data_IF_397646046195
#
_entry.id   IF_397646046195
#
_cell.length_a   1.000
_cell.length_b   1.000
_cell.length_c   1.000
_cell.angle_alpha   90.00
_cell.angle_beta   90.00
_cell.angle_gamma   90.00
#
_symmetry.space_group_name_H-M   'P 1'
#
loop_
_entity.id
_entity.type
_entity.pdbx_description
1 polymer ?
#
# COMPACT_ATOMS: atom_id res chain seq x y z
N UNK A 1 -7.97 12.91 15.82
CA UNK A 1 -8.67 11.74 15.79
C UNK A 1 -7.83 10.64 16.11
N UNK A 2 -7.41 9.70 17.12
CA UNK A 2 -6.68 8.52 17.05
C UNK A 2 -7.00 7.74 15.90
N UNK A 3 -5.26 7.23 15.02
CA UNK A 3 -5.10 7.14 13.74
C UNK A 3 -4.33 5.97 13.68
N UNK A 4 -4.45 4.55 13.54
CA UNK A 4 -3.33 3.37 13.60
C UNK A 4 -3.21 3.01 12.44
N UNK A 5 -1.64 2.63 11.68
CA UNK A 5 -1.76 1.68 10.65
C UNK A 5 -1.66 0.06 11.06
N UNK A 6 -2.14 0.00 10.38
CA UNK A 6 -2.08 -1.86 9.89
C UNK A 6 -1.48 -2.36 8.92
N UNK A 7 -0.46 -3.12 9.17
CA UNK A 7 0.42 -3.25 8.44
C UNK A 7 0.70 -4.94 8.23
N UNK A 8 0.51 -5.25 7.16
CA UNK A 8 0.86 -7.10 7.23
C UNK A 8 1.84 -7.22 6.03
N UNK A 9 2.82 -7.72 6.18
CA UNK A 9 4.20 -8.22 5.62
C UNK A 9 4.86 -9.06 5.40
N UNK A 10 5.28 -9.73 4.55
CA UNK A 10 5.76 -10.76 4.05
C UNK A 10 6.84 -10.82 2.65
N UNK A 11 8.36 -10.85 3.03
CA UNK A 11 9.27 -10.60 2.43
C UNK A 11 9.13 -9.17 1.38
N UNK A 12 9.20 -8.24 2.39
CA UNK A 12 9.19 -6.83 1.57
C UNK A 12 10.98 -5.71 2.07
N UNK A 13 11.83 -6.34 2.10
CA UNK A 13 13.10 -6.38 2.58
C UNK A 13 13.69 -4.97 1.69
N UNK A 14 13.01 -4.76 0.35
CA UNK A 14 13.09 -3.80 -0.15
C UNK A 14 12.91 -2.45 -0.41
N UNK A 15 11.79 -2.78 0.14
CA UNK A 15 10.44 -1.58 0.48
C UNK A 15 9.84 -0.87 1.79
N UNK A 16 10.35 -1.60 2.97
CA UNK A 16 10.03 -2.01 4.16
C UNK A 16 9.74 -1.16 4.47
N UNK A 17 11.05 -0.58 4.85
CA UNK A 17 11.63 0.97 5.42
C UNK A 17 10.98 2.20 4.82
N UNK A 18 10.88 1.87 3.77
CA UNK A 18 10.29 3.33 2.87
C UNK A 18 9.04 3.64 3.40
N UNK A 19 8.24 2.10 3.81
CA UNK A 19 6.64 2.07 3.08
C UNK A 19 6.35 2.42 5.37
N UNK A 20 6.86 2.14 5.95
CA UNK A 20 6.89 2.24 7.12
C UNK A 20 7.23 3.71 7.89
N UNK A 21 8.44 4.49 6.73
CA UNK A 21 8.88 6.04 7.14
C UNK A 21 8.31 6.84 6.45
N UNK A 22 7.59 6.41 5.47
CA UNK A 22 6.76 7.55 4.95
C UNK A 22 5.32 7.79 5.71
N UNK A 23 4.97 6.98 6.49
CA UNK A 23 3.33 7.55 7.81
C UNK A 23 3.71 7.35 8.80
N UNK A 24 4.84 6.95 9.76
CA UNK A 24 4.85 6.76 10.80
C UNK A 24 4.86 7.93 11.70
N UNK A 25 5.22 9.12 11.34
CA UNK A 25 5.64 10.36 11.78
C UNK A 25 4.06 10.93 11.94
N UNK A 26 2.95 10.74 11.08
CA UNK A 26 1.63 11.21 10.86
C UNK A 26 0.27 10.60 11.82
N UNK A 27 1.15 9.41 11.89
CA UNK A 27 0.05 8.69 12.44
C UNK A 27 -0.29 8.32 14.15
N UNK A 28 -0.91 8.03 15.02
CA UNK A 28 -0.90 7.73 16.32
C UNK A 28 0.45 6.09 16.85
N UNK A 29 0.07 5.14 16.17
CA UNK A 29 0.15 3.79 15.89
C UNK A 29 0.68 3.23 14.76
N UNK A 30 1.72 2.34 14.30
CA UNK A 30 1.65 1.38 13.62
C UNK A 30 2.13 0.19 14.31
N UNK A 31 0.62 -0.82 13.81
CA UNK A 31 1.17 -2.18 14.17
C UNK A 31 1.72 -2.92 12.89
N UNK A 32 2.86 -3.71 13.04
CA UNK A 32 3.67 -4.58 11.51
C UNK A 32 3.44 -5.80 12.13
N UNK A 33 2.49 -6.84 11.34
CA UNK A 33 2.56 -8.05 11.76
C UNK A 33 3.13 -8.63 10.28
N UNK A 34 4.29 -9.56 10.57
CA UNK A 34 5.32 -10.09 9.49
C UNK A 34 4.25 -11.99 9.26
N UNK A 35 4.07 -12.27 8.41
CA UNK A 35 3.57 -13.54 7.77
C UNK A 35 4.64 -14.46 7.27
N UNK A 36 5.57 -14.23 8.03
CA UNK A 36 6.70 -15.24 7.57
C UNK A 36 7.61 -14.92 6.66
N UNK A 37 7.87 -13.67 6.80
CA UNK A 37 9.16 -13.25 5.90
C UNK A 37 10.54 -14.20 6.42
N UNK A 38 11.37 -14.10 5.25
CA UNK A 38 12.31 -15.36 5.30
C UNK A 38 13.78 -14.71 4.67
N UNK A 39 13.86 -13.34 4.27
CA UNK A 39 14.24 -12.25 3.90
C UNK A 39 15.18 -11.16 5.46
N UNK A 40 15.82 -10.17 4.89
CA UNK A 40 15.77 -9.08 5.48
C UNK A 40 14.42 -8.00 6.34
N UNK A 41 13.55 -8.48 6.34
CA UNK A 41 11.68 -7.80 6.34
C UNK A 41 12.03 -7.24 8.13
N UNK A 42 12.09 -8.64 8.50
CA UNK A 42 12.14 -9.00 10.45
C UNK A 42 12.99 -7.81 10.97
N UNK A 43 14.30 -7.94 10.42
CA UNK A 43 15.75 -7.59 10.95
C UNK A 43 15.27 -5.86 10.70
N UNK A 44 15.08 -5.43 9.39
CA UNK A 44 14.53 -4.20 8.98
C UNK A 44 13.43 -3.53 9.94
N UNK A 45 12.76 -3.88 9.97
CA UNK A 45 11.07 -3.31 11.28
C UNK A 45 11.91 -3.59 12.48
N UNK A 46 12.60 -4.34 12.85
CA UNK A 46 13.64 -4.23 14.04
C UNK A 46 14.18 -2.82 14.21
N UNK A 47 14.96 -2.36 13.58
CA UNK A 47 15.12 -0.88 13.08
C UNK A 47 15.27 -0.18 13.11
N UNK A 48 13.68 -0.09 12.38
CA UNK A 48 13.05 0.92 12.28
C UNK A 48 12.25 1.38 13.91
N UNK A 49 11.86 0.39 14.57
CA UNK A 49 11.51 0.22 16.06
C UNK A 49 12.26 1.39 17.01
N UNK A 50 14.06 0.35 16.79
CA UNK A 50 14.39 1.60 17.45
C UNK A 50 14.80 2.92 17.26
N UNK A 51 14.25 3.22 16.22
CA UNK A 51 14.19 4.80 15.41
C UNK A 51 13.10 5.68 16.04
N UNK A 52 11.80 4.80 15.92
CA UNK A 52 10.97 5.04 16.14
C UNK A 52 10.08 4.61 17.48
N UNK A 53 10.41 5.06 18.82
CA UNK A 53 10.15 3.97 19.95
C UNK A 53 9.10 4.61 20.53
N UNK A 54 7.88 3.51 20.91
CA UNK A 54 6.91 3.93 20.84
C UNK A 54 5.75 3.84 19.86
N UNK A 55 6.21 4.52 18.81
CA UNK A 55 5.53 3.95 17.75
C UNK A 55 4.57 2.76 17.10
N UNK A 56 5.85 1.73 17.25
CA UNK A 56 5.84 0.58 16.51
C UNK A 56 5.22 -0.44 17.58
N UNK A 57 4.51 -1.30 17.23
CA UNK A 57 4.16 -2.77 17.53
C UNK A 57 4.52 -3.42 16.77
N UNK A 58 5.35 -4.76 17.06
CA UNK A 58 5.37 -5.37 15.97
C UNK A 58 5.70 -7.18 16.73
N UNK A 59 4.74 -7.93 16.06
CA UNK A 59 4.38 -9.30 16.16
C UNK A 59 5.10 -9.95 14.70
N UNK A 60 5.47 -11.45 15.26
CA UNK A 60 5.85 -12.19 14.15
C UNK A 60 4.87 -13.26 13.87
N UNK A 61 3.91 -13.39 13.18
CA UNK A 61 2.42 -14.50 13.22
C UNK A 61 3.32 -16.04 12.46
N UNK A 62 3.95 -15.70 11.35
CA UNK A 62 4.13 -16.60 10.84
C UNK A 62 3.43 -17.02 9.12
N UNK A 63 4.28 -18.24 8.65
CA UNK A 63 3.67 -17.95 6.96
C UNK A 63 2.03 -18.55 7.41
N UNK A 64 1.31 -17.81 6.59
CA UNK A 64 -0.10 -17.78 6.50
C UNK A 64 -0.53 -18.30 4.69
N UNK A 65 -1.69 -18.54 4.73
CA UNK A 65 -2.11 -19.21 3.15
C UNK A 65 -2.67 -18.05 2.98
N UNK A 66 -3.98 -17.72 1.88
CA UNK A 66 -4.77 -16.82 1.77
C UNK A 66 -6.29 -16.96 2.52
N UNK A 67 -6.64 -17.56 3.04
CA UNK A 67 -7.40 -17.40 4.23
C UNK A 67 -7.14 -17.25 5.73
N UNK A 68 -6.20 -18.02 5.67
CA UNK A 68 -5.29 -17.43 7.30
C UNK A 68 -4.98 -15.87 7.16
N UNK A 69 -4.68 -15.47 6.10
CA UNK A 69 -4.21 -13.57 5.69
C UNK A 69 -5.84 -13.16 5.94
N UNK A 70 -6.81 -13.66 5.47
CA UNK A 70 -8.16 -12.68 5.89
C UNK A 70 -8.13 -12.57 7.45
N UNK A 71 -7.86 -13.97 8.50
CA UNK A 71 -7.73 -13.86 9.58
C UNK A 71 -7.09 -13.12 10.53
N UNK A 72 -5.76 -13.00 10.17
CA UNK A 72 -4.68 -12.18 10.74
C UNK A 72 -5.05 -10.65 10.14
N UNK A 73 -5.45 -11.05 9.45
CA UNK A 73 -6.11 -8.80 9.57
C UNK A 73 -7.32 -8.50 10.25
N UNK A 74 -8.22 -9.46 10.43
CA UNK A 74 -9.25 -9.28 10.93
C UNK A 74 -8.79 -9.32 12.71
N UNK A 75 -8.08 -10.01 12.83
CA UNK A 75 -6.96 -10.24 14.04
C UNK A 75 -6.44 -8.88 14.25
N UNK A 76 -6.09 -8.05 13.31
CA UNK A 76 -5.17 -7.24 13.33
C UNK A 76 -5.82 -6.02 13.74
N UNK A 77 -7.65 -5.68 13.25
CA UNK A 77 -7.93 -4.35 12.98
C UNK A 77 -8.86 -4.85 14.68
N UNK A 78 -8.98 -6.08 15.26
CA UNK A 78 -9.58 -6.21 16.55
C UNK A 78 -8.40 -5.71 17.35
N UNK A 79 -7.02 -5.24 17.44
CA UNK A 79 -5.98 -5.15 18.14
C UNK A 79 -5.92 -3.83 17.88
N UNK A 80 -6.47 -3.27 17.20
CA UNK A 80 -6.47 -1.87 17.00
C UNK A 80 -7.41 -0.98 17.89
N UNK A 81 -6.62 -0.35 18.94
CA UNK A 81 -7.51 0.55 19.72
C UNK A 81 -7.62 1.78 18.91
N UNK A 82 -8.14 2.05 18.37
CA UNK A 82 -8.69 3.51 17.39
C UNK A 82 -9.31 3.66 17.30
N UNK A 83 -9.93 5.10 16.40
CA UNK A 83 -10.89 5.89 16.01
C UNK A 83 -11.24 5.24 14.23
N UNK A 84 -9.42 5.40 14.16
CA UNK A 84 -9.80 5.37 12.35
C UNK A 84 -7.67 4.28 12.36
N UNK A 85 -8.27 3.38 11.31
CA UNK A 85 -7.25 2.66 10.81
C UNK A 85 -6.46 3.56 9.24
N UNK A 86 -5.60 3.29 9.12
CA UNK A 86 -4.82 3.31 7.63
C UNK A 86 -4.67 2.30 7.67
N UNK A 87 -4.76 1.43 6.53
CA UNK A 87 -3.89 0.31 5.36
C UNK A 87 -2.79 0.37 5.01
N UNK A 88 -1.64 0.08 5.21
CA UNK A 88 -0.43 0.32 4.94
C UNK A 88 -0.31 -1.34 4.13
N UNK A 89 0.16 -1.62 2.74
CA UNK A 89 1.19 -2.55 2.64
C UNK A 89 2.13 -2.12 2.04
N UNK A 90 3.19 -3.56 2.35
CA UNK A 90 4.93 -3.36 2.43
C UNK A 90 5.58 -2.50 1.67
N UNK A 91 4.40 -2.84 0.35
CA UNK A 91 5.16 -2.06 -0.92
C UNK A 91 4.44 -0.89 -1.07
N UNK A 92 4.24 -0.31 -0.23
CA UNK A 92 3.40 1.44 -0.46
C UNK A 92 4.25 2.38 0.10
N UNK A 93 4.40 3.42 -0.59
CA UNK A 93 5.48 4.72 -0.14
C UNK A 93 4.39 6.10 -0.28
N UNK A 94 4.07 6.68 0.51
CA UNK A 94 3.52 8.11 0.76
C UNK A 94 4.46 9.26 0.22
N UNK A 95 4.12 10.03 -0.23
CA UNK A 95 4.36 11.46 -0.25
C UNK A 95 4.03 12.30 1.00
N UNK A 96 5.09 13.23 1.64
CA UNK A 96 4.31 14.26 2.99
C UNK A 96 3.58 14.55 2.74
N UNK A 97 3.11 15.37 1.38
CA UNK A 97 2.15 15.97 1.39
C UNK A 97 1.07 14.97 1.45
N UNK A 98 0.94 13.98 0.74
CA UNK A 98 -0.04 13.08 0.65
C UNK A 98 -0.89 12.68 2.25
N UNK A 99 0.26 12.27 2.76
CA UNK A 99 -0.41 11.22 3.91
C UNK A 99 -0.67 12.59 4.83
N UNK A 100 -0.15 13.75 4.75
CA UNK A 100 -0.74 15.31 5.81
C UNK A 100 -2.19 15.40 5.54
N UNK A 101 -2.34 15.30 3.86
CA UNK A 101 -4.15 15.63 3.37
C UNK A 101 -5.00 14.37 4.27
N UNK A 102 -4.73 13.18 3.96
CA UNK A 102 -5.76 11.68 4.52
C UNK A 102 -5.42 12.20 5.81
N UNK A 103 -4.64 12.25 6.61
CA UNK A 103 -4.40 13.10 8.34
C UNK A 103 -6.16 14.17 8.57
N UNK A 104 -5.33 15.23 7.80
CA UNK A 104 -6.17 16.35 7.88
C UNK A 104 -7.56 16.36 8.03
N UNK A 105 -7.82 15.21 6.77
CA UNK A 105 -9.41 14.98 6.28
C UNK A 105 -10.12 14.19 6.97
N UNK A 106 -9.25 13.58 7.76
CA UNK A 106 -10.18 12.32 9.32
C UNK A 106 -10.07 13.32 10.63
N UNK A 107 -8.86 14.19 10.12
CA UNK A 107 -8.98 15.22 12.06
C UNK A 107 -10.08 16.38 11.71
N UNK A 108 -10.59 16.85 10.18
CA UNK A 108 -11.65 17.82 10.21
C UNK A 108 -12.72 17.31 9.37
N UNK A 109 -12.58 16.02 9.24
CA UNK A 109 -14.34 15.41 8.77
C UNK A 109 -14.50 14.21 8.82
N UNK A 110 -13.82 13.60 9.58
CA UNK A 110 -13.84 11.90 10.59
C UNK A 110 -15.06 11.56 11.08
N UNK A 111 -15.69 12.71 11.99
CA UNK A 111 -16.90 11.95 12.43
C UNK A 111 -18.29 11.96 11.16
N UNK A 112 -18.19 12.34 10.14
CA UNK A 112 -18.96 12.51 9.11
C UNK A 112 -18.52 11.52 8.38
N UNK A 113 -17.90 10.82 8.10
CA UNK A 113 -17.05 10.13 6.94
C UNK A 113 -16.64 8.67 7.57
N UNK A 114 -17.14 7.69 6.60
CA UNK A 114 -16.91 5.82 6.77
C UNK A 114 -15.29 5.63 6.30
N UNK A 115 -14.71 6.09 5.12
CA UNK A 115 -13.76 5.80 4.46
C UNK A 115 -13.20 6.74 3.70
N UNK A 116 -11.58 7.00 3.32
CA UNK A 116 -10.83 7.44 2.30
C UNK A 116 -10.68 6.68 0.98
N UNK A 117 -10.58 6.75 -0.02
CA UNK A 117 -10.33 6.62 -0.75
C UNK A 117 -9.17 7.69 -1.73
N UNK A 118 -8.25 6.91 -2.56
CA UNK A 118 -6.85 7.44 -2.82
C UNK A 118 -6.16 7.21 -3.62
N UNK A 119 -5.94 7.69 -5.15
CA UNK A 119 -4.97 7.36 -6.12
C UNK A 119 -3.86 6.89 -5.81
N UNK A 120 -3.14 6.04 -6.93
CA UNK A 120 -1.89 5.29 -6.89
C UNK A 120 -1.48 5.20 -7.62
N UNK A 121 -0.27 5.78 -8.02
CA UNK A 121 1.41 5.49 -8.68
C UNK A 121 1.47 4.03 -8.90
N UNK A 122 0.95 2.71 -9.80
CA UNK A 122 1.14 1.65 -9.94
C UNK A 122 2.49 1.40 -10.55
N UNK A 123 3.66 1.35 -9.60
CA UNK A 123 5.21 1.53 -10.50
C UNK A 123 5.71 0.52 -11.30
N UNK A 124 6.06 0.75 -12.01
CA UNK A 124 7.08 -0.29 -12.89
C UNK A 124 8.29 -0.59 -13.53
N UNK A 125 9.24 -1.21 -13.72
CA UNK A 125 10.70 -1.18 -14.13
C UNK A 125 11.54 -0.72 -12.74
N UNK A 126 11.23 0.35 -12.43
CA UNK A 126 11.45 1.21 -11.14
C UNK A 126 10.79 2.28 -10.71
N UNK A 127 11.62 3.13 -9.56
CA UNK A 127 10.59 4.16 -9.01
C UNK A 127 10.54 5.26 -10.24
N UNK A 128 11.10 5.19 -11.27
CA UNK A 128 11.03 6.57 -12.06
C UNK A 128 9.71 6.20 -12.93
N UNK A 129 9.36 4.95 -13.15
CA UNK A 129 7.66 4.62 -13.99
C UNK A 129 6.89 4.32 -13.60
N UNK A 130 5.78 4.61 -14.37
CA UNK A 130 4.69 4.05 -13.59
C UNK A 130 3.50 3.58 -14.72
N UNK A 131 2.32 2.77 -14.33
CA UNK A 131 1.53 2.28 -15.20
C UNK A 131 0.31 3.31 -16.08
N UNK A 132 -0.09 3.53 -16.91
CA UNK A 132 -1.15 4.34 -17.28
C UNK A 132 -2.22 4.33 -16.11
N UNK A 133 -2.84 5.20 -16.15
CA UNK A 133 -4.45 5.07 -15.43
C UNK A 133 -5.33 4.44 -16.26
N UNK A 134 -5.50 4.25 -17.85
CA UNK A 134 -6.25 3.19 -18.10
C UNK A 134 -6.00 1.55 -17.79
N UNK A 135 -4.87 1.70 -17.05
CA UNK A 135 -4.31 -0.07 -17.06
C UNK A 135 -5.29 0.06 -15.19
N UNK A 136 -5.38 0.97 -15.24
CA UNK A 136 -6.69 0.78 -13.40
C UNK A 136 -7.79 0.22 -13.83
N UNK A 137 -8.18 -0.83 -13.18
CA UNK A 137 -9.48 -1.63 -13.10
C UNK A 137 -10.43 -1.27 -11.94
N UNK A 138 -9.35 -0.76 -11.18
CA UNK A 138 -10.43 -0.27 -10.08
C UNK A 138 -11.72 0.86 -10.06
N UNK A 139 -12.88 0.70 -9.76
CA UNK A 139 -13.97 1.51 -9.99
C UNK A 139 -14.41 1.79 -8.97
N UNK A 140 -14.28 3.07 -7.86
CA UNK A 140 -14.78 3.58 -6.71
C UNK A 140 -15.24 5.14 -6.98
N UNK A 141 -16.01 5.52 -6.57
CA UNK A 141 -17.27 6.90 -6.95
C UNK A 141 -16.92 7.45 -7.93
N UNK A 142 -17.71 6.55 -9.15
CA UNK A 142 -17.33 6.43 -10.10
C UNK A 142 -16.39 6.91 -10.91
N UNK A 143 -15.38 6.83 -10.52
CA UNK A 143 -14.01 6.88 -11.28
C UNK A 143 -13.27 5.43 -11.09
N UNK A 144 -12.89 5.32 -12.66
CA UNK A 144 -11.84 4.50 -12.90
C UNK A 144 -10.28 4.36 -13.12
N UNK A 145 -9.52 3.93 -12.35
CA UNK A 145 -8.14 3.74 -13.07
C UNK A 145 -7.55 3.01 -11.80
N UNK A 146 -6.43 3.49 -10.96
CA UNK A 146 -5.59 3.13 -10.12
C UNK A 146 -5.95 3.82 -8.80
N UNK A 147 -6.77 3.07 -8.06
CA UNK A 147 -7.89 3.91 -6.65
C UNK A 147 -8.06 2.68 -5.83
N UNK A 148 -8.16 3.42 -4.64
CA UNK A 148 -8.10 2.14 -3.67
C UNK A 148 -8.72 2.95 -2.39
N UNK A 149 -9.55 2.09 -1.08
CA UNK A 149 -9.56 2.84 -0.36
C UNK A 149 -8.22 2.85 1.21
N UNK A 150 -7.76 3.17 1.69
CA UNK A 150 -6.68 3.41 2.91
C UNK A 150 -6.86 3.61 3.88
N UNK A 151 -8.11 4.61 4.26
CA UNK A 151 -8.36 4.56 5.88
C UNK A 151 -9.59 4.53 5.81
N UNK A 152 -10.09 3.79 7.32
CA UNK A 152 -10.84 3.32 7.44
C UNK A 152 -11.98 3.94 8.75
N UNK A 153 -12.75 4.61 9.25
CA UNK A 153 -13.50 4.65 10.45
C UNK A 153 -14.33 3.07 11.35
N UNK A 154 -13.25 3.28 12.03
CA UNK A 154 -13.65 2.21 13.36
C UNK A 154 -15.27 2.22 13.97
N UNK A 155 -15.83 3.43 13.81
CA UNK A 155 -16.94 3.35 14.27
C UNK A 155 -18.34 2.94 13.23
N UNK A 156 -17.99 2.40 12.07
CA UNK A 156 -18.71 1.36 10.97
C UNK A 156 -19.41 0.46 11.82
N UNK A 157 -20.14 0.51 12.10
CA UNK A 157 -21.54 -0.60 12.82
C UNK A 157 -21.10 -2.13 12.58
N UNK A 158 -20.58 -2.99 13.02
CA UNK A 158 -20.11 -4.46 12.99
C UNK A 158 -18.72 -4.39 11.88
N UNK A 159 -18.27 -3.58 11.71
CA UNK A 159 -16.79 -3.47 10.84
C UNK A 159 -16.27 -4.74 10.86
N UNK A 160 -15.54 -5.63 9.44
CA UNK A 160 -15.35 -7.08 9.37
C UNK A 160 -14.05 -7.07 8.44
N UNK A 161 -13.67 -7.88 8.36
CA UNK A 161 -13.21 -8.39 7.36
C UNK A 161 -13.70 -9.97 6.44
N UNK A 162 -14.01 -9.66 5.13
CA UNK A 162 -14.28 -11.22 4.90
C UNK A 162 -13.56 -11.63 3.52
N UNK A 163 -13.93 -12.29 2.94
CA UNK A 163 -12.95 -13.02 1.36
C UNK A 163 -11.96 -13.41 1.59
N UNK A 164 -11.26 -14.54 1.14
CA UNK A 164 -9.70 -14.94 0.79
C UNK A 164 -8.99 -13.58 0.32
N UNK A 165 -8.20 -13.62 1.34
CA UNK A 165 -6.85 -13.11 0.35
C UNK A 165 -6.54 -12.80 -1.01
N UNK A 166 -6.52 -11.76 -1.90
CA UNK A 166 -6.96 -11.44 -3.26
C UNK A 166 -7.84 -11.17 -3.61
N UNK A 167 -9.69 -11.04 -2.38
CA UNK A 167 -10.81 -10.61 -3.04
C UNK A 167 -11.19 -10.41 -1.13
N UNK A 168 -10.38 -10.07 -0.56
CA UNK A 168 -10.59 -9.50 0.70
C UNK A 168 -11.55 -8.09 0.56
N UNK A 169 -12.21 -7.74 1.65
CA UNK A 169 -12.73 -6.42 1.74
C UNK A 169 -13.05 -6.40 3.21
N UNK A 170 -13.35 -5.14 3.31
CA UNK A 170 -14.32 -4.51 4.79
C UNK A 170 -15.53 -4.36 4.82
N UNK A 171 -16.52 -4.96 5.49
CA UNK A 171 -17.48 -4.95 5.66
C UNK A 171 -18.27 -4.52 6.28
N UNK A 172 -19.98 -3.90 6.34
CA UNK A 172 -20.11 -3.39 7.66
C UNK A 172 -21.17 -4.95 8.14
N UNK A 173 -21.63 -4.47 9.42
CA UNK A 173 -22.71 -5.65 10.14
C UNK A 173 -23.68 -6.23 9.50
N UNK A 174 -24.20 -5.59 8.37
CA UNK A 174 -24.96 -6.28 7.32
C UNK A 174 -24.15 -6.97 6.40
N UNK A 175 -23.36 -7.19 5.93
CA UNK A 175 -22.75 -7.86 5.10
C UNK A 175 -21.86 -7.15 4.11
N UNK A 176 -22.22 -5.53 3.97
CA UNK A 176 -22.07 -5.41 2.62
C UNK A 176 -20.46 -4.59 2.84
N UNK A 177 -19.99 -4.43 1.57
CA UNK A 177 -18.55 -3.44 1.55
C UNK A 177 -19.09 -2.35 1.83
N UNK A 178 -18.12 -1.72 2.71
CA UNK A 178 -17.98 -0.73 3.29
C UNK A 178 -18.23 0.63 1.74
N UNK A 179 -17.24 0.65 0.70
CA UNK A 179 -17.66 1.32 -0.65
C UNK A 179 -19.08 1.44 -1.11
N UNK A 180 -20.46 0.25 -0.71
CA UNK A 180 -21.38 -0.12 -1.12
C UNK A 180 -22.38 0.43 0.06
N UNK A 181 -21.67 0.42 1.46
CA UNK A 181 -22.28 0.52 2.35
C UNK A 181 -23.28 1.76 2.95
N UNK A 182 -22.35 2.80 2.21
CA UNK A 182 -22.65 4.29 2.37
C UNK A 182 -21.57 5.31 1.44
N UNK A 183 -22.30 4.97 0.11
CA UNK A 183 -21.62 6.27 -0.65
C UNK A 183 -21.40 7.34 -0.45
N UNK A 184 -21.87 8.27 0.68
CA UNK A 184 -21.86 9.73 0.72
C UNK A 184 -20.79 9.16 1.90
N UNK A 185 -20.78 8.58 2.91
CA UNK A 185 -19.42 8.83 3.96
C UNK A 185 -17.99 7.88 2.93
N UNK A 186 -18.42 7.71 1.90
CA UNK A 186 -16.80 7.44 1.21
C UNK A 186 -16.04 9.02 0.27
N UNK A 187 -15.16 9.29 0.96
CA UNK A 187 -14.56 10.34 0.25
C UNK A 187 -13.16 10.27 -0.82
N UNK A 188 -12.86 10.69 -1.33
CA UNK A 188 -12.04 10.92 -2.20
C UNK A 188 -11.00 11.88 -1.73
N UNK A 189 -9.78 11.73 -1.87
CA UNK A 189 -8.58 12.77 -1.43
C UNK A 189 -7.79 12.41 -2.88
N UNK A 190 -7.58 13.88 -3.80
CA UNK A 190 -6.95 13.29 -4.85
C UNK A 190 -5.31 13.53 -4.49
N UNK A 191 -4.72 12.83 -3.72
CA UNK A 191 -3.11 13.09 -3.28
C UNK A 191 -2.77 11.50 -3.10
N UNK A 192 -1.65 11.26 -3.66
CA UNK A 192 -1.33 9.74 -4.43
C UNK A 192 -0.39 9.48 -3.69
N UNK A 193 -0.53 7.80 -3.58
CA UNK A 193 0.97 7.59 -3.46
C UNK A 193 1.42 6.56 -4.10
N UNK A 194 2.79 5.73 -3.79
CA UNK A 194 3.67 4.47 -4.94
C UNK A 194 3.12 3.43 -4.36
N UNK A 195 2.43 2.52 -5.14
CA UNK A 195 2.22 1.52 -4.72
C UNK A 195 3.37 0.10 -5.65
N UNK A 196 4.92 -0.04 -5.16
CA UNK A 196 5.74 -0.61 -5.71
C UNK A 196 6.01 -2.53 -6.08
N UNK A 197 4.51 -2.96 -6.33
CA UNK A 197 4.38 -4.28 -6.26
C UNK A 197 4.93 -5.06 -7.68
N UNK A 198 4.78 -4.11 -8.21
CA UNK A 198 5.88 -4.82 -9.64
C UNK A 198 7.17 -4.71 -9.66
N UNK A 199 7.76 -4.16 -8.99
CA UNK A 199 9.23 -4.21 -8.74
C UNK A 199 10.00 -4.99 -7.63
N UNK A 200 11.35 -5.25 -7.86
CA UNK A 200 11.58 -6.81 -7.01
C UNK A 200 11.55 -6.11 -5.28
N UNK A 201 10.92 -7.00 -4.87
CA UNK A 201 10.41 -6.68 -3.29
C UNK A 201 11.53 -7.40 -2.36
N UNK A 202 11.85 -8.39 -2.86
CA UNK A 202 13.36 -8.93 -1.79
C UNK A 202 14.16 -9.54 -3.33
N UNK A 203 15.05 -9.89 -2.22
CA UNK A 203 15.93 -10.83 -2.80
C UNK A 203 15.46 -12.62 -2.90
N UNK A 204 14.88 -12.70 -2.02
CA UNK A 204 14.42 -14.25 -1.94
C UNK A 204 13.10 -14.52 -3.17
N UNK A 205 13.27 -14.85 -3.88
CA UNK A 205 11.81 -14.48 -4.42
C UNK A 205 12.41 -16.04 -5.42
N UNK A 206 11.26 -16.96 -5.40
CA UNK A 206 10.50 -17.01 -6.30
C UNK A 206 9.74 -16.26 -7.35
N UNK A 207 10.03 -15.61 -8.21
CA UNK A 207 9.49 -14.83 -9.02
C UNK A 207 8.39 -14.61 -8.59
N UNK A 208 8.23 -13.76 -7.73
CA UNK A 208 6.95 -12.94 -7.30
C UNK A 208 5.87 -12.73 -8.80
N UNK A 209 4.91 -13.23 -8.50
CA UNK A 209 3.53 -13.71 -9.58
C UNK A 209 3.35 -11.99 -10.26
N UNK A 210 3.32 -10.94 -9.96
CA UNK A 210 3.63 -9.59 -9.84
C UNK A 210 4.52 -8.68 -10.51
N UNK A 211 6.01 -9.30 -10.44
CA UNK A 211 6.93 -8.89 -11.27
C UNK A 211 6.31 -8.57 -12.30
N UNK A 212 6.38 -7.60 -13.30
CA UNK A 212 6.22 -7.37 -14.67
C UNK A 212 7.40 -6.44 -15.55
N UNK A 213 6.96 -6.67 -16.63
CA UNK A 213 7.58 -5.89 -17.88
C UNK A 213 6.97 -5.60 -18.51
N UNK A 214 7.33 -3.96 -18.12
CA UNK A 214 6.07 -2.98 -18.70
C UNK A 214 7.20 -1.56 -18.86
N UNK A 215 6.79 -0.69 -19.81
CA UNK A 215 7.78 0.26 -20.84
C UNK A 215 7.13 1.30 -19.87
N UNK A 216 5.54 1.30 -19.08
CA UNK A 216 5.59 2.30 -18.25
C UNK A 216 5.84 3.82 -18.60
N UNK A 217 5.30 4.85 -18.02
CA UNK A 217 5.13 6.15 -18.48
C UNK A 217 6.22 7.01 -17.68
N UNK A 218 7.27 7.25 -18.27
CA UNK A 218 8.35 8.11 -17.24
C UNK A 218 7.54 9.33 -16.51
N UNK A 219 7.48 9.18 -14.81
CA UNK A 219 7.40 10.52 -13.67
C UNK A 219 7.83 11.35 -14.73
N UNK A 220 7.36 13.02 -14.84
CA UNK A 220 7.96 14.35 -15.47
C UNK A 220 9.42 14.35 -14.27
N UNK A 221 10.32 14.71 -15.16
CA UNK A 221 11.63 15.89 -14.38
C UNK A 221 11.41 16.62 -13.62
N UNK A 222 9.76 17.53 -13.61
CA UNK A 222 9.55 18.25 -11.97
C UNK A 222 9.32 17.28 -11.43
N UNK A 223 8.69 16.44 -11.30
CA UNK A 223 8.05 15.24 -10.26
C UNK A 223 9.16 14.96 -9.35
N UNK A 224 8.78 15.36 -8.01
CA UNK A 224 9.66 15.04 -7.07
C UNK A 224 9.14 14.00 -6.60
N UNK A 225 10.01 12.47 -6.32
CA UNK A 225 9.74 11.44 -5.49
C UNK A 225 9.02 11.75 -4.03
N UNK A 226 8.85 10.46 -3.65
CA UNK A 226 8.48 10.46 -1.78
C UNK A 226 9.75 10.61 -1.19
N UNK A 227 9.60 11.77 -0.21
CA UNK A 227 10.97 12.26 0.22
C UNK A 227 11.71 11.70 1.21
N UNK A 228 10.99 10.48 1.76
CA UNK A 228 10.78 9.23 2.44
C UNK A 228 12.60 8.36 1.66
N UNK A 229 12.65 8.89 0.57
CA UNK A 229 13.69 7.98 -0.68
C UNK A 229 15.34 8.74 -0.14
N UNK A 230 15.13 10.00 -0.30
CA UNK A 230 16.14 10.95 0.14
C UNK A 230 17.05 10.50 1.02
N UNK A 231 15.96 9.89 2.44
CA UNK A 231 16.96 10.20 3.83
C UNK A 231 17.54 9.53 3.85
N UNK A 232 18.82 9.24 4.82
CA UNK A 232 19.73 8.22 4.95
C UNK A 232 19.17 6.90 5.83
N UNK A 233 19.66 6.09 4.90
CA UNK A 233 18.78 4.25 4.90
C UNK A 233 19.95 3.44 5.42
N UNK A 234 19.62 2.91 6.73
CA UNK A 234 20.95 1.93 7.53
C UNK A 234 21.27 0.78 6.10
N UNK A 235 22.37 0.37 6.41
CA UNK A 235 23.12 -0.45 5.81
C UNK A 235 22.41 -1.71 4.78
N UNK A 236 21.21 -2.06 5.67
CA UNK A 236 20.67 -3.50 5.63
C UNK A 236 19.66 -2.89 4.53
N UNK A 237 19.51 -2.24 4.77
CA UNK A 237 18.50 -1.31 3.33
C UNK A 237 18.65 -0.70 2.10
N UNK A 238 18.08 -1.83 1.21
CA UNK A 238 18.38 -1.34 -0.33
C UNK A 238 17.99 0.31 -0.97
N UNK A 239 18.86 0.73 -1.77
CA UNK A 239 18.86 2.31 -1.95
C UNK A 239 17.41 1.71 -3.31
N UNK A 240 16.95 2.69 -3.05
CA UNK A 240 15.61 2.43 -4.40
C UNK A 240 15.69 3.14 -5.69
N UNK A 241 17.00 3.73 -5.86
CA UNK A 241 16.89 4.47 -6.61
C UNK A 241 17.58 3.91 -8.29
N UNK A 242 17.46 2.23 -7.56
CA UNK A 242 18.21 1.74 -8.85
C UNK A 242 17.17 1.68 -10.42
N UNK A 243 17.99 1.73 -11.76
CA UNK A 243 17.51 1.95 -12.83
C UNK A 243 17.21 0.79 -13.48
N UNK A 244 16.34 0.51 -14.03
CA UNK A 244 15.80 -0.66 -15.10
C UNK A 244 17.18 -0.60 -15.86
N UNK A 245 17.68 -2.08 -15.93
CA UNK A 245 18.16 -2.14 -17.18
C UNK A 245 18.36 -2.21 -18.40
N UNK A 246 19.58 -2.30 -19.68
CA UNK A 246 19.30 -2.62 -21.05
C UNK A 246 18.25 -3.68 -21.60
N UNK A 247 18.78 -5.07 -20.83
CA UNK A 247 17.85 -6.42 -21.17
C UNK A 247 16.28 -6.15 -20.46
N UNK A 248 15.68 -4.84 -19.63
CA UNK A 248 14.62 -5.23 -19.31
C UNK A 248 13.95 -4.11 -20.18
N UNK A 249 14.64 -3.03 -20.37
CA UNK A 249 13.75 -1.86 -21.87
C UNK A 249 13.80 -2.84 -23.17
N UNK A 250 14.43 -3.78 -23.28
CA UNK A 250 14.29 -4.28 -24.88
C UNK A 250 13.17 -4.65 -24.72
N UNK A 251 12.92 -5.97 -23.62
CA UNK A 251 11.88 -6.94 -23.52
C UNK A 251 10.37 -6.29 -23.50
N UNK A 252 10.35 -5.28 -22.63
CA UNK A 252 9.42 -4.05 -22.42
C UNK A 252 9.37 -3.27 -23.10
N UNK A 253 9.75 -3.10 -24.20
CA UNK A 253 9.90 -1.98 -25.10
C UNK A 253 8.62 -3.72 -26.52
N UNK A 254 8.79 -4.38 -26.41
CA UNK A 254 8.56 -5.43 -26.69
C UNK A 254 7.14 -5.91 -26.33
N UNK A 255 7.11 -6.60 -25.21
CA UNK A 255 5.49 -6.41 -24.62
C UNK A 255 4.58 -6.24 -24.45
N UNK A 256 5.05 -4.89 -24.32
CA UNK A 256 4.22 -3.85 -23.85
C UNK A 256 2.87 -3.33 -25.11
N UNK A 257 3.03 -3.38 -25.64
CA UNK A 257 2.19 -3.08 -26.95
C UNK A 257 1.29 -4.05 -26.84
N UNK A 258 1.55 -5.16 -26.92
CA UNK A 258 0.35 -6.22 -27.00
C UNK A 258 -0.45 -6.04 -25.65
N UNK A 259 0.10 -6.19 -24.11
CA UNK A 259 -0.38 -5.87 -23.45
C UNK A 259 -1.09 -4.99 -22.81
N UNK A 260 -0.95 -3.78 -23.71
CA UNK A 260 -1.94 -2.89 -24.21
C UNK A 260 -3.05 -2.74 -24.84
N UNK A 261 -2.81 -3.48 -26.29
CA UNK A 261 -4.02 -4.16 -26.60
C UNK A 261 -4.59 -4.70 -26.13
N UNK A 262 -4.20 -5.61 -25.39
CA UNK A 262 -4.99 -6.74 -24.85
C UNK A 262 -5.97 -6.17 -23.86
N UNK A 263 -5.58 -5.35 -23.16
CA UNK A 263 -6.38 -4.32 -22.03
C UNK A 263 -7.00 -3.49 -23.01
N UNK A 264 -6.93 -3.23 -24.05
CA UNK A 264 -8.07 -2.46 -24.71
C UNK A 264 -9.54 -3.37 -25.22
N UNK A 265 -9.25 -4.61 -25.60
CA UNK A 265 -10.08 -5.17 -25.79
C UNK A 265 -10.99 -6.27 -24.78
N UNK A 266 -10.02 -5.97 -23.54
CA UNK A 266 -11.01 -6.34 -21.85
C UNK A 266 -11.93 -4.98 -21.40
N UNK A 267 -11.86 -4.47 -22.00
CA UNK A 267 -12.28 -2.82 -21.18
C UNK A 267 -13.61 -2.29 -22.04
#
# INVERSE_FOLDING_TARGET
MRVWVNCIVRNEENFIWFAIMSVVDYVDKVLVWDSGSTDKTVRIIKEIIKRKKGKIEFKEVGPTDKYEFTKMRQAMLNASDCDWILILDGDEVWWKGSIKQVIDLINKKGDDIDAIAVPFYNVVGDIYHYQSESSGRYELLGRKGHLTIRAINRKIPGLHVEEPYGKEGYYNGNGLLIQESNPEGLKFSETPFMHLTHLKRSSHGQWDNKYRFDYGIPFSSSTSLPEVFYKVIPKDVRSPFNRRGILYELIARFISPFIYIKRRLEN
#
